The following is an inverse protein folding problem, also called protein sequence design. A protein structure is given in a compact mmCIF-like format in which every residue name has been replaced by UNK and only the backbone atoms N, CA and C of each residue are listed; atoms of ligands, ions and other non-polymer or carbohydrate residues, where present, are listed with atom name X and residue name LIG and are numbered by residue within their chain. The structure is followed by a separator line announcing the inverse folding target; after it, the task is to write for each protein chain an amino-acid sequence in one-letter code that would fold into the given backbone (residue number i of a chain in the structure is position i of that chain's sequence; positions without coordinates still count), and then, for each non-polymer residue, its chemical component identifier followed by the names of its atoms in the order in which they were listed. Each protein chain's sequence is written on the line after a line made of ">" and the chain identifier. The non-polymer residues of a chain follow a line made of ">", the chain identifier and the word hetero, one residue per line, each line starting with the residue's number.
data_IF_604659906530
#
_entry.id   IF_604659906530
#
_cell.length_a   1.000
_cell.length_b   1.000
_cell.length_c   1.000
_cell.angle_alpha   90.00
_cell.angle_beta   90.00
_cell.angle_gamma   90.00
#
_symmetry.space_group_name_H-M   'P 1'
#
loop_
_entity.id
_entity.type
_entity.pdbx_description
1 polymer ?
#
# COMPACT_ATOMS: atom_id res chain seq x y z
N UNK A 1 46.65 28.54 -32.95
CA UNK A 1 46.89 29.34 -34.37
C UNK A 1 46.92 27.64 -35.14
N UNK A 2 46.28 26.92 -35.68
CA UNK A 2 46.21 26.74 -37.26
C UNK A 2 46.71 25.55 -37.38
N UNK A 3 46.21 24.23 -38.03
CA UNK A 3 45.34 23.92 -39.03
C UNK A 3 44.81 22.58 -38.71
N UNK A 4 43.73 21.77 -38.84
CA UNK A 4 42.68 21.85 -39.56
C UNK A 4 43.37 20.74 -41.21
N UNK A 5 42.54 20.12 -41.56
CA UNK A 5 41.64 19.26 -41.92
C UNK A 5 42.31 17.37 -42.60
N UNK A 6 42.09 16.47 -42.29
CA UNK A 6 40.59 15.86 -42.98
C UNK A 6 40.74 14.33 -42.46
N UNK A 7 39.71 13.50 -41.83
CA UNK A 7 38.18 13.27 -42.82
C UNK A 7 38.15 12.51 -43.76
N UNK A 8 37.77 10.92 -43.55
CA UNK A 8 36.37 10.55 -43.98
C UNK A 8 36.49 9.05 -42.75
N UNK A 9 35.74 8.63 -42.19
CA UNK A 9 34.08 8.30 -42.07
C UNK A 9 33.60 7.44 -42.98
N UNK A 10 32.88 6.59 -42.48
CA UNK A 10 31.73 5.38 -42.80
C UNK A 10 32.51 4.13 -42.39
N UNK A 11 32.14 3.57 -41.19
CA UNK A 11 30.58 2.70 -40.55
C UNK A 11 30.75 1.27 -42.05
N UNK A 12 30.84 0.16 -41.10
CA UNK A 12 29.96 -0.58 -40.03
C UNK A 12 29.79 -2.07 -39.96
N UNK A 13 29.64 -2.22 -38.56
CA UNK A 13 29.88 -3.99 -38.43
C UNK A 13 30.51 -4.52 -37.79
N UNK A 14 30.68 -4.98 -36.12
CA UNK A 14 30.96 -6.09 -35.85
C UNK A 14 30.02 -6.65 -35.28
N UNK A 15 29.74 -8.16 -34.51
CA UNK A 15 30.87 -8.71 -33.75
C UNK A 15 31.05 -10.40 -33.89
N UNK A 16 31.99 -10.69 -33.16
CA UNK A 16 31.78 -12.08 -32.07
C UNK A 16 31.72 -13.44 -32.65
N UNK A 17 32.85 -13.94 -31.84
CA UNK A 17 31.95 -15.42 -30.88
C UNK A 17 32.65 -16.63 -32.38
N UNK A 18 33.42 -17.40 -31.59
CA UNK A 18 33.50 -18.30 -30.35
C UNK A 18 33.22 -19.77 -30.43
N UNK A 19 34.83 -20.03 -30.24
CA UNK A 19 34.87 -21.67 -29.56
C UNK A 19 34.01 -22.29 -29.88
N UNK A 20 34.30 -23.88 -30.00
CA UNK A 20 33.91 -24.97 -29.54
C UNK A 20 32.52 -25.72 -29.82
N UNK A 21 32.45 -26.32 -30.83
CA UNK A 21 30.91 -27.49 -30.73
C UNK A 21 31.53 -28.79 -30.35
N UNK A 22 31.52 -28.82 -29.23
CA UNK A 22 31.31 -30.69 -29.14
C UNK A 22 29.75 -30.71 -28.40
N UNK A 23 28.79 -30.53 -28.99
CA UNK A 23 27.48 -31.63 -28.36
C UNK A 23 27.91 -32.65 -28.43
N UNK A 24 27.57 -33.38 -27.09
CA UNK A 24 26.88 -34.39 -26.69
C UNK A 24 26.87 -34.85 -25.71
N UNK A 25 25.57 -34.99 -24.57
CA UNK A 25 25.30 -35.50 -23.76
C UNK A 25 23.65 -35.07 -23.14
N UNK A 26 23.03 -35.98 -23.96
CA UNK A 26 21.45 -35.75 -23.39
C UNK A 26 20.75 -36.73 -22.39
N UNK A 27 19.89 -35.96 -22.24
CA UNK A 27 19.09 -36.15 -21.03
C UNK A 27 19.40 -37.22 -19.95
N UNK A 28 19.62 -36.45 -18.87
CA UNK A 28 19.06 -37.15 -17.47
C UNK A 28 17.91 -36.14 -16.70
N UNK A 29 16.83 -37.20 -17.14
CA UNK A 29 15.40 -36.80 -16.89
C UNK A 29 15.00 -35.70 -15.38
N UNK A 30 14.96 -34.18 -15.70
CA UNK A 30 14.23 -33.48 -14.57
C UNK A 30 12.68 -34.46 -14.50
N UNK A 31 12.56 -35.34 -13.57
CA UNK A 31 11.11 -36.49 -14.05
C UNK A 31 10.08 -35.23 -13.92
N UNK A 32 8.94 -35.57 -14.68
CA UNK A 32 7.61 -35.65 -15.21
C UNK A 32 7.13 -35.42 -13.73
N UNK A 33 7.51 -36.71 -12.44
CA UNK A 33 7.03 -36.53 -11.27
C UNK A 33 6.66 -35.62 -10.44
N UNK A 34 7.93 -34.34 -10.92
CA UNK A 34 7.89 -33.55 -9.79
C UNK A 34 6.73 -32.82 -10.41
N UNK A 35 6.83 -32.18 -11.58
CA UNK A 35 5.91 -31.34 -12.03
C UNK A 35 4.52 -31.85 -11.86
N UNK A 36 4.49 -33.08 -11.54
CA UNK A 36 3.00 -33.32 -11.54
C UNK A 36 2.48 -33.26 -10.08
N UNK A 37 3.42 -33.53 -9.16
CA UNK A 37 2.62 -33.33 -8.00
C UNK A 37 2.81 -31.89 -7.53
N UNK A 38 3.60 -30.84 -8.27
CA UNK A 38 3.38 -29.33 -8.49
C UNK A 38 2.23 -28.96 -9.16
N UNK A 39 1.79 -29.91 -9.94
CA UNK A 39 -0.08 -29.72 -10.28
C UNK A 39 -0.73 -30.06 -9.80
N UNK A 40 -0.74 -31.23 -8.93
CA UNK A 40 -1.32 -31.80 -8.34
C UNK A 40 -2.38 -30.91 -6.92
N UNK A 41 -1.22 -30.32 -6.13
CA UNK A 41 -1.41 -28.88 -5.25
C UNK A 41 -2.39 -28.40 -5.92
N UNK A 42 -2.26 -27.67 -6.71
CA UNK A 42 -3.32 -26.89 -7.40
C UNK A 42 -4.45 -26.50 -7.89
N UNK A 43 -5.21 -28.62 -7.43
CA UNK A 43 -6.11 -28.89 -7.74
C UNK A 43 -6.97 -29.11 -6.26
N UNK A 44 -6.24 -28.81 -5.10
CA UNK A 44 -6.82 -29.19 -3.69
C UNK A 44 -6.86 -27.55 -3.09
N UNK A 45 -7.70 -26.95 -3.14
CA UNK A 45 -8.64 -26.33 -2.24
C UNK A 45 -8.98 -24.68 -2.86
N UNK A 46 -9.75 -24.27 -3.51
CA UNK A 46 -10.61 -23.05 -3.71
C UNK A 46 -11.09 -23.12 -2.63
N UNK A 47 -10.80 -22.27 -1.37
CA UNK A 47 -11.19 -21.98 -0.03
C UNK A 47 -11.83 -20.90 -0.55
N UNK A 48 -13.58 -20.90 0.56
CA UNK A 48 -14.59 -19.97 0.32
C UNK A 48 -13.41 -18.30 0.17
N UNK A 49 -12.08 -17.98 0.28
CA UNK A 49 -11.62 -16.65 0.11
C UNK A 49 -11.35 -16.72 -1.39
N UNK A 50 -11.18 -17.46 -2.29
CA UNK A 50 -10.92 -17.44 -3.89
C UNK A 50 -12.34 -16.85 -4.14
N UNK A 51 -13.43 -17.76 -4.06
CA UNK A 51 -14.84 -17.16 -4.43
C UNK A 51 -15.27 -16.33 -4.13
N UNK A 52 -14.67 -15.64 -3.20
CA UNK A 52 -14.93 -14.09 -2.44
C UNK A 52 -14.47 -12.93 -3.43
N UNK A 53 -13.65 -12.87 -4.16
CA UNK A 53 -13.60 -12.03 -5.09
C UNK A 53 -14.86 -11.43 -5.96
N UNK A 54 -15.66 -12.56 -6.33
CA UNK A 54 -17.14 -12.65 -6.95
C UNK A 54 -17.47 -11.62 -6.13
N UNK A 55 -17.93 -12.35 -4.44
CA UNK A 55 -18.77 -11.74 -3.74
C UNK A 55 -18.17 -9.96 -2.94
N UNK A 56 -17.11 -9.60 -3.31
CA UNK A 56 -16.73 -8.40 -3.26
C UNK A 56 -16.90 -7.58 -4.34
N UNK A 57 -17.33 -7.93 -5.64
CA UNK A 57 -17.31 -7.04 -6.39
C UNK A 57 -18.36 -6.23 -6.83
N UNK A 58 -19.52 -6.48 -6.51
CA UNK A 58 -20.87 -5.81 -7.27
C UNK A 58 -21.99 -5.36 -5.62
N UNK A 59 -21.88 -6.25 -4.93
CA UNK A 59 -22.72 -5.84 -3.63
C UNK A 59 -22.47 -5.84 -2.33
N UNK A 60 -21.68 -4.93 -1.29
CA UNK A 60 -21.96 -5.07 -0.07
C UNK A 60 -22.41 -3.90 0.58
N UNK A 61 -22.24 -4.09 1.64
CA UNK A 61 -23.02 -2.99 2.83
C UNK A 61 -21.85 -1.91 3.05
N UNK A 62 -20.72 -2.09 2.66
CA UNK A 62 -19.64 -0.98 2.98
C UNK A 62 -19.06 -0.16 1.57
N UNK A 63 -19.29 -0.81 0.27
CA UNK A 63 -19.54 -0.15 -1.14
C UNK A 63 -19.67 1.09 -1.14
N UNK A 64 -19.24 1.66 -1.44
CA UNK A 64 -19.39 3.55 -1.80
C UNK A 64 -19.63 3.53 -3.12
N UNK A 65 -19.88 3.73 -4.14
CA UNK A 65 -19.69 3.80 -5.44
C UNK A 65 -19.70 5.45 -5.78
N UNK A 66 -18.45 5.85 -6.28
CA UNK A 66 -18.80 7.36 -6.44
C UNK A 66 -18.21 7.69 -8.01
N UNK A 67 -19.85 8.57 -8.64
CA UNK A 67 -19.48 8.85 -10.05
C UNK A 67 -18.49 9.95 -10.15
N UNK A 68 -18.17 11.02 -8.85
CA UNK A 68 -17.11 11.98 -9.26
C UNK A 68 -15.90 10.94 -9.05
N UNK A 69 -14.76 11.55 -9.91
CA UNK A 69 -13.60 11.17 -9.79
C UNK A 69 -13.29 9.77 -10.47
N UNK A 70 -14.34 9.63 -11.93
CA UNK A 70 -13.64 8.67 -12.45
C UNK A 70 -14.17 7.32 -12.51
N UNK A 71 -15.17 7.14 -11.74
CA UNK A 71 -15.94 5.87 -11.13
C UNK A 71 -15.26 5.23 -10.15
N UNK A 72 -14.83 5.90 -9.49
CA UNK A 72 -13.75 5.23 -8.52
C UNK A 72 -14.78 4.38 -6.91
N UNK A 73 -14.54 3.34 -6.63
CA UNK A 73 -14.95 2.63 -5.92
C UNK A 73 -14.31 2.78 -4.13
N UNK A 74 -14.54 2.80 -3.23
CA UNK A 74 -14.42 3.13 -1.75
C UNK A 74 -15.09 2.09 -0.91
N UNK A 75 -14.41 1.53 0.05
CA UNK A 75 -14.93 1.20 1.47
C UNK A 75 -14.88 1.42 2.31
N UNK A 76 -15.97 1.43 3.39
CA UNK A 76 -16.35 2.05 4.13
C UNK A 76 -16.09 0.78 5.71
N UNK A 77 -14.89 -0.41 5.51
CA UNK A 77 -14.98 -1.36 6.33
C UNK A 77 -13.92 -1.02 7.45
N UNK A 78 -13.95 -0.98 8.27
CA UNK A 78 -13.56 -0.93 9.58
C UNK A 78 -11.91 -0.86 9.38
N UNK A 79 -11.46 -2.37 8.91
CA UNK A 79 -9.93 -2.50 8.62
C UNK A 79 -9.66 -2.35 7.50
N UNK A 80 -10.06 -1.52 6.79
CA UNK A 80 -9.31 -0.94 5.15
C UNK A 80 -8.35 0.32 6.01
N UNK A 81 -7.55 0.62 5.06
CA UNK A 81 -6.08 1.33 5.23
C UNK A 81 -6.20 2.47 4.54
N UNK A 82 -6.55 1.82 3.14
CA UNK A 82 -6.62 2.94 1.96
C UNK A 82 -8.11 3.43 1.53
N UNK A 83 -9.10 3.39 2.18
CA UNK A 83 -10.76 2.97 1.80
C UNK A 83 -10.93 2.69 0.44
N UNK A 84 -9.71 1.90 -0.06
CA UNK A 84 -10.30 1.52 -1.80
C UNK A 84 -10.71 0.35 -1.84
N UNK A 85 -11.76 0.16 -2.36
CA UNK A 85 -12.99 -1.03 -2.77
C UNK A 85 -11.51 -2.12 -3.70
N UNK A 86 -10.75 -2.82 -2.94
CA UNK A 86 -9.70 -4.05 -3.28
C UNK A 86 -9.76 -5.09 -2.82
N UNK A 87 -9.56 -6.47 -3.13
CA UNK A 87 -9.47 -7.77 -2.52
C UNK A 87 -7.95 -7.74 -1.31
N UNK A 88 -7.09 -6.37 -1.62
CA UNK A 88 -5.84 -6.31 -1.11
C UNK A 88 -6.13 -5.86 0.64
N UNK A 89 -7.18 -4.90 0.30
CA UNK A 89 -7.67 -3.77 1.50
C UNK A 89 -9.20 -4.12 1.78
N UNK A 90 -9.94 -5.38 1.76
CA UNK A 90 -10.85 -6.19 2.61
C UNK A 90 -10.22 -7.18 3.49
N UNK A 91 -10.75 -6.13 4.69
CA UNK A 91 -10.60 -6.59 6.34
C UNK A 91 -11.69 -7.96 6.43
N UNK A 92 -12.54 -7.63 5.93
CA UNK A 92 -13.69 -8.89 6.23
C UNK A 92 -13.69 -9.92 6.08
N UNK A 93 -12.76 -10.40 4.60
CA UNK A 93 -12.61 -11.58 4.59
C UNK A 93 -11.40 -12.05 4.34
N UNK A 94 -10.00 -11.13 4.25
CA UNK A 94 -8.97 -11.62 4.75
C UNK A 94 -9.26 -12.40 6.20
N UNK A 95 -8.07 -13.49 6.37
CA UNK A 95 -7.71 -13.66 7.58
C UNK A 95 -7.02 -12.94 8.15
N UNK A 96 -5.92 -12.25 7.99
CA UNK A 96 -4.92 -11.63 8.33
C UNK A 96 -5.93 -10.05 7.73
N UNK A 97 -5.72 -9.09 8.93
CA UNK A 97 -6.07 -7.85 8.55
C UNK A 97 -5.76 -6.50 9.72
N UNK A 98 -5.61 -5.69 9.12
CA UNK A 98 -4.87 -4.23 9.80
C UNK A 98 -5.77 -3.33 9.54
N UNK A 99 -6.27 -2.83 10.94
CA UNK A 99 -6.75 -1.70 10.71
C UNK A 99 -6.15 -0.74 11.35
N UNK A 100 -6.51 0.96 11.08
CA UNK A 100 -6.10 1.68 11.99
C UNK A 100 -7.34 2.33 12.32
N UNK A 101 -7.48 3.13 13.30
CA UNK A 101 -8.69 3.81 13.80
C UNK A 101 -8.59 4.99 15.06
N UNK A 102 -9.14 6.28 14.37
CA UNK A 102 -8.67 7.63 16.15
C UNK A 102 -9.13 6.92 17.24
N UNK A 103 -7.94 7.13 18.10
CA UNK A 103 -8.85 7.04 19.54
C UNK A 103 -8.94 8.66 20.14
N UNK A 104 -9.71 9.21 21.33
CA UNK A 104 -9.49 10.15 21.98
C UNK A 104 -8.04 10.82 21.86
N UNK A 105 -7.25 10.19 22.44
CA UNK A 105 -6.01 10.44 22.67
C UNK A 105 -4.90 9.43 21.68
N UNK A 106 -4.37 9.76 20.33
CA UNK A 106 -3.71 8.87 19.64
C UNK A 106 -4.08 8.09 18.76
N UNK A 107 -3.56 7.09 18.35
CA UNK A 107 -3.76 5.72 17.24
C UNK A 107 -4.29 4.50 18.24
N UNK A 108 -5.69 4.14 17.47
CA UNK A 108 -5.25 2.42 18.06
C UNK A 108 -5.50 2.01 16.37
N UNK A 109 -4.32 0.74 16.91
CA UNK A 109 -4.05 -0.46 15.63
C UNK A 109 -5.39 -1.32 15.92
N UNK A 110 -6.15 -2.07 15.06
CA UNK A 110 -6.57 -3.48 14.88
C UNK A 110 -6.14 -4.20 14.19
N UNK A 111 -5.85 -5.46 14.56
CA UNK A 111 -5.00 -6.91 13.79
C UNK A 111 -6.02 -7.49 14.00
N UNK A 112 -6.25 -8.66 12.90
CA UNK A 112 -7.00 -9.96 13.56
C UNK A 112 -6.21 -10.95 14.05
N UNK A 113 -7.05 -11.93 14.49
CA UNK A 113 -6.53 -13.27 15.42
C UNK A 113 -6.83 -14.34 14.25
N UNK A 114 -5.83 -15.20 13.63
CA UNK A 114 -5.72 -16.06 12.97
C UNK A 114 -6.01 -17.50 13.28
N UNK A 115 -6.11 -17.73 14.92
CA UNK A 115 -6.95 -18.90 15.71
C UNK A 115 -8.19 -18.72 15.86
N UNK A 116 -9.06 -17.21 15.74
CA UNK A 116 -9.89 -17.21 15.92
C UNK A 116 -10.56 -16.46 15.15
N UNK A 117 -10.49 -17.12 13.16
CA UNK A 117 -11.05 -16.73 11.89
C UNK A 117 -12.53 -16.96 12.16
N UNK A 118 -13.12 -18.13 12.60
CA UNK A 118 -14.67 -18.12 13.05
C UNK A 118 -15.47 -17.49 14.35
N UNK A 119 -14.47 -16.94 14.65
CA UNK A 119 -15.14 -16.56 16.03
C UNK A 119 -15.01 -14.39 16.34
N UNK A 120 -15.95 -14.38 15.49
CA UNK A 120 -15.83 -13.04 15.64
C UNK A 120 -15.91 -11.99 16.36
N UNK A 121 -16.42 -11.99 17.45
CA UNK A 121 -16.94 -11.64 18.44
C UNK A 121 -15.12 -11.33 19.46
N UNK A 122 -14.26 -12.65 19.07
CA UNK A 122 -12.81 -12.46 19.68
C UNK A 122 -11.99 -12.36 18.74
N UNK A 123 -11.91 -12.34 17.85
CA UNK A 123 -11.14 -12.12 16.15
C UNK A 123 -10.15 -11.18 16.40
N UNK A 124 -10.50 -9.76 17.21
CA UNK A 124 -10.04 -8.35 16.89
C UNK A 124 -9.31 -7.82 18.41
N UNK A 125 -7.94 -8.19 17.84
CA UNK A 125 -6.88 -7.53 18.63
C UNK A 125 -6.87 -6.00 18.73
N UNK A 126 -7.21 -4.90 19.90
CA UNK A 126 -7.23 -3.52 19.79
C UNK A 126 -6.03 -3.39 20.51
N UNK A 127 -4.98 -2.21 20.11
CA UNK A 127 -3.85 -1.84 20.62
C UNK A 127 -3.68 -0.03 20.51
N UNK A 128 -3.83 0.17 21.75
CA UNK A 128 -3.68 2.01 21.39
C UNK A 128 -2.26 2.35 21.71
N UNK A 129 -2.15 3.34 20.67
CA UNK A 129 -1.05 4.03 20.88
C UNK A 129 -1.07 5.48 21.50
N UNK A 130 -0.86 5.97 22.71
CA UNK A 130 -0.77 7.00 22.78
C UNK A 130 0.68 7.91 23.38
N UNK A 131 1.86 7.25 22.77
CA UNK A 131 2.85 7.90 22.73
C UNK A 131 3.06 9.55 21.73
N UNK A 132 4.08 10.13 21.52
CA UNK A 132 4.31 10.97 20.35
C UNK A 132 4.58 10.02 19.30
N UNK A 133 4.28 10.98 18.22
CA UNK A 133 4.11 10.25 16.97
C UNK A 133 4.85 9.51 16.15
N UNK A 134 6.22 10.09 16.67
CA UNK A 134 7.53 8.84 15.97
C UNK A 134 7.87 7.88 16.90
N UNK A 135 7.36 7.69 18.37
CA UNK A 135 6.84 6.22 18.84
C UNK A 135 5.81 5.23 18.06
N UNK A 136 4.83 6.44 18.22
CA UNK A 136 3.75 5.70 17.44
C UNK A 136 3.97 4.59 15.98
N UNK A 137 4.43 5.71 15.19
CA UNK A 137 4.66 5.18 13.56
C UNK A 137 5.65 3.71 14.01
N UNK A 138 6.75 4.32 14.67
CA UNK A 138 7.56 3.28 15.05
C UNK A 138 6.99 1.88 15.16
N UNK A 139 5.83 2.17 16.33
CA UNK A 139 5.37 1.23 16.82
C UNK A 139 4.22 0.36 15.93
N UNK A 140 3.57 0.81 14.84
CA UNK A 140 2.89 0.99 14.14
C UNK A 140 3.70 -0.42 13.07
N UNK A 141 4.35 0.39 12.51
CA UNK A 141 5.59 -0.49 11.65
C UNK A 141 5.90 -1.45 12.18
N UNK A 142 6.45 -1.69 13.12
CA UNK A 142 6.98 -2.80 13.71
C UNK A 142 5.44 -3.84 14.09
N UNK A 143 4.53 -3.56 14.74
CA UNK A 143 3.52 -4.05 14.61
C UNK A 143 2.51 -4.75 13.68
N UNK A 144 3.00 -4.46 12.79
CA UNK A 144 2.46 -5.01 10.88
C UNK A 144 3.33 -5.53 10.08
N UNK A 145 4.71 -5.59 10.66
CA UNK A 145 6.11 -6.05 9.79
C UNK A 145 6.22 -6.96 10.68
N UNK A 146 6.16 -6.58 12.35
CA UNK A 146 6.71 -8.03 12.85
C UNK A 146 6.66 -9.28 12.55
N UNK A 147 7.27 -10.31 12.95
CA UNK A 147 7.26 -11.83 12.61
C UNK A 147 6.04 -11.98 11.23
N UNK A 148 6.23 -11.43 10.09
CA UNK A 148 5.98 -11.15 8.98
C UNK A 148 4.07 -11.70 8.88
N UNK A 149 3.58 -10.83 9.70
CA UNK A 149 2.21 -10.68 9.79
C UNK A 149 1.78 -9.72 8.46
N UNK A 150 1.74 -8.80 8.16
CA UNK A 150 1.43 -8.13 6.82
C UNK A 150 2.78 -7.24 6.05
N UNK A 151 3.51 -7.25 6.12
CA UNK A 151 4.70 -6.26 5.72
C UNK A 151 4.39 -5.25 4.20
N UNK A 152 3.39 -5.96 3.32
CA UNK A 152 2.87 -5.17 2.69
C UNK A 152 1.87 -3.89 2.87
N UNK A 153 1.67 -3.70 4.03
CA UNK A 153 0.53 -2.73 4.41
C UNK A 153 1.33 -1.92 5.34
N UNK A 154 2.59 -2.07 5.60
CA UNK A 154 3.74 -1.13 6.09
C UNK A 154 2.98 0.25 6.18
N UNK A 155 3.56 0.63 4.64
CA UNK A 155 3.64 2.17 4.59
C UNK A 155 2.29 2.57 4.51
N UNK A 156 1.48 2.09 4.24
CA UNK A 156 -0.30 2.43 4.50
C UNK A 156 -0.45 2.70 5.66
N UNK A 157 -0.41 1.81 6.69
CA UNK A 157 -0.64 1.61 8.17
C UNK A 157 0.43 2.76 8.68
N UNK A 158 1.44 3.02 8.41
CA UNK A 158 2.05 4.21 8.61
C UNK A 158 2.01 5.74 8.19
N UNK A 159 1.21 5.82 7.07
CA UNK A 159 0.53 6.51 6.51
C UNK A 159 -1.19 7.05 7.04
N UNK A 160 -2.16 6.32 7.24
CA UNK A 160 -2.98 6.68 7.58
C UNK A 160 -2.73 6.92 9.17
N UNK A 161 -1.82 6.33 9.57
CA UNK A 161 -1.35 6.99 11.30
C UNK A 161 -1.41 8.35 11.94
N UNK A 162 -0.18 8.83 10.42
CA UNK A 162 0.18 10.13 10.75
C UNK A 162 -1.23 11.24 10.15
N UNK A 163 -1.75 10.83 9.54
CA UNK A 163 -3.16 11.50 8.94
C UNK A 163 -3.66 11.92 10.04
N UNK A 164 -3.81 10.42 10.96
CA UNK A 164 -4.80 10.71 12.25
C UNK A 164 -4.35 11.38 13.60
N UNK A 165 -3.15 11.12 13.23
CA UNK A 165 -2.24 12.45 14.69
C UNK A 165 -2.42 13.77 13.65
N UNK A 166 -2.05 13.86 12.88
CA UNK A 166 -2.39 15.37 12.02
C UNK A 166 -3.67 15.76 12.22
N UNK A 167 -4.73 15.16 12.09
CA UNK A 167 -6.40 15.56 11.81
C UNK A 167 -6.36 16.02 13.96
N UNK A 168 -5.87 15.08 14.72
CA UNK A 168 -6.25 15.66 16.16
C UNK A 168 -5.17 16.89 16.63
N UNK A 169 -4.20 16.87 15.83
CA UNK A 169 -3.62 18.38 15.82
C UNK A 169 -4.86 19.66 15.93
N UNK A 170 -4.67 20.73 16.83
CA UNK A 170 -5.33 21.68 16.61
C UNK A 170 -4.71 22.28 15.67
N UNK A 171 -5.90 23.00 14.44
CA UNK A 171 -5.28 23.66 13.40
C UNK A 171 -5.03 25.27 13.61
N UNK A 172 -3.91 25.48 13.83
CA UNK A 172 -3.36 26.97 14.14
C UNK A 172 -4.40 27.74 13.03
N UNK A 173 -5.00 28.85 13.45
CA UNK A 173 -5.78 29.63 12.94
C UNK A 173 -4.77 30.41 11.95
N UNK A 174 -5.34 30.35 10.44
CA UNK A 174 -4.17 31.11 9.64
C UNK A 174 -3.70 32.60 10.19
N UNK A 175 -2.15 32.63 10.09
CA UNK A 175 -1.78 33.90 10.29
C UNK A 175 -2.45 34.89 9.29
N UNK A 176 -3.02 36.00 10.03
CA UNK A 176 -4.41 36.79 9.28
C UNK A 176 -3.21 37.63 8.11
N UNK A 177 -3.84 37.22 7.13
CA UNK A 177 -3.10 37.80 6.13
C UNK A 177 -2.91 39.09 5.88
N UNK A 178 -2.00 39.24 6.16
CA UNK A 178 -0.40 40.33 5.56
C UNK A 178 -1.13 41.58 4.57
N UNK A 179 -2.39 42.21 4.65
CA UNK A 179 -2.06 43.30 3.85
C UNK A 179 -1.40 43.64 2.87
N UNK A 180 -0.88 43.29 1.57
CA UNK A 180 0.34 44.64 0.54
C UNK A 180 -0.42 44.86 -0.59
N UNK A 181 0.38 46.27 -0.77
CA UNK A 181 -0.09 47.23 -1.86
C UNK A 181 -0.80 48.23 -1.50
N UNK A 182 -1.65 48.14 -2.28
CA UNK A 182 -2.85 49.33 -1.79
C UNK A 182 -3.47 49.37 -1.42
N UNK A 183 -3.84 48.10 -0.48
CA UNK A 183 -4.94 47.29 0.41
C UNK A 183 -4.17 47.74 1.67
N UNK A 184 -3.28 47.72 1.95
CA UNK A 184 -2.34 48.28 2.97
C UNK A 184 -1.85 50.22 3.32
N UNK A 185 -2.09 50.56 2.26
CA UNK A 185 -1.75 51.81 1.84
C UNK A 185 -3.28 52.49 2.48
N UNK A 186 -4.64 51.79 2.11
CA UNK A 186 -5.59 52.70 2.21
C UNK A 186 -6.25 52.02 3.31
N UNK A 187 -5.47 51.03 4.44
CA UNK A 187 -6.07 50.55 5.81
C UNK A 187 -5.05 51.34 6.28
N UNK A 188 -3.85 51.99 6.11
CA UNK A 188 -3.21 52.93 7.07
C UNK A 188 -3.93 54.54 7.27
N UNK A 189 -4.37 55.00 5.73
CA UNK A 189 -4.82 55.89 5.64
C UNK A 189 -6.11 55.90 6.39
N UNK A 190 -6.85 55.12 7.15
CA UNK A 190 -8.45 54.85 7.54
C UNK A 190 -7.98 55.20 8.88
N UNK A 191 -6.64 54.40 9.60
CA UNK A 191 -6.60 54.65 11.11
C UNK A 191 -6.26 56.33 11.90
N UNK A 192 -5.95 57.12 10.90
CA UNK A 192 -6.25 58.77 11.32
C UNK A 192 -7.47 58.87 11.03
#
# INVERSE_FOLDING_TARGET
>A
MSQYVSADFIWEVTPRSGRRDLEEDLDVGFGSREQEKMGKERGAKRTITDSCGMYLGSQNAFLVKRTSGGGSRFSRDPLNLTNKHSRKYAGFVNDKAVGVVPAEKGVTLITKKTSASQKPAVSLIKTTFRKSGRKTFAGVAKSVAKNGYRADLRAEAVARSSAILQSQTPKKDAPAPKLRGSKAAKAAAKGE
#
